data_IF_170059453859
#
_entry.id   IF_170059453859
#
_cell.length_a   1.000
_cell.length_b   1.000
_cell.length_c   1.000
_cell.angle_alpha   90.00
_cell.angle_beta   90.00
_cell.angle_gamma   90.00
#
_symmetry.space_group_name_H-M   'P 1'
#
loop_
_entity.id
_entity.type
_entity.pdbx_description
1 polymer ?
#
# COMPACT_ATOMS: atom_id res chain seq x y z
N UNK A 1 13.06 10.50 -19.86
CA UNK A 1 12.97 8.61 -20.23
C UNK A 1 14.69 8.43 -18.84
N UNK A 2 14.27 7.41 -18.61
CA UNK A 2 15.64 6.85 -17.17
C UNK A 2 16.15 6.25 -18.13
N UNK A 3 17.48 6.54 -17.91
CA UNK A 3 19.11 5.58 -18.59
C UNK A 3 19.69 5.00 -17.36
N UNK A 4 20.27 4.07 -17.62
CA UNK A 4 21.13 3.01 -16.79
C UNK A 4 22.40 2.79 -17.68
N UNK A 5 23.45 2.72 -16.72
CA UNK A 5 25.02 1.92 -16.90
C UNK A 5 25.04 0.50 -16.22
N UNK A 6 25.09 -0.46 -17.26
CA UNK A 6 24.99 -1.82 -16.65
C UNK A 6 25.95 -2.42 -17.41
N UNK A 7 27.45 -2.36 -16.62
CA UNK A 7 28.34 -2.87 -17.10
C UNK A 7 29.40 -1.20 -17.86
N UNK A 8 29.85 -1.85 -19.33
CA UNK A 8 30.45 -0.55 -20.20
C UNK A 8 29.17 0.14 -20.66
N UNK A 9 27.76 -0.58 -20.64
CA UNK A 9 27.13 -0.08 -21.69
C UNK A 9 25.62 0.82 -21.11
N UNK A 10 25.46 1.81 -21.91
CA UNK A 10 24.25 2.95 -21.21
C UNK A 10 22.91 2.53 -22.36
N UNK A 11 22.19 2.18 -21.15
CA UNK A 11 20.77 1.98 -22.08
C UNK A 11 19.99 2.12 -21.01
N UNK A 12 18.86 2.43 -21.87
CA UNK A 12 17.00 2.88 -21.75
C UNK A 12 16.38 1.47 -21.30
N UNK A 13 15.87 2.09 -20.10
CA UNK A 13 14.83 0.91 -19.74
C UNK A 13 13.49 0.24 -20.74
N UNK A 14 13.77 -0.55 -21.37
CA UNK A 14 12.73 -1.06 -22.03
C UNK A 14 13.02 -1.37 -23.79
N UNK A 15 15.09 -0.99 -23.82
CA UNK A 15 15.17 -1.66 -24.78
C UNK A 15 15.63 -3.22 -24.69
N UNK A 16 15.44 -3.99 -26.20
CA UNK A 16 15.76 -5.24 -26.06
C UNK A 16 16.51 -6.19 -25.96
N UNK A 17 17.51 -5.56 -25.33
CA UNK A 17 19.30 -6.11 -25.15
C UNK A 17 19.39 -5.69 -23.31
N UNK A 18 17.47 -5.48 -22.87
CA UNK A 18 18.04 -5.02 -21.37
C UNK A 18 18.17 -5.73 -20.24
N UNK A 19 17.44 -6.75 -20.90
CA UNK A 19 17.09 -8.22 -19.72
C UNK A 19 18.40 -8.92 -19.47
N UNK A 20 19.09 -9.01 -21.18
CA UNK A 20 20.19 -9.66 -21.25
C UNK A 20 21.52 -8.76 -20.54
N UNK A 21 21.69 -7.76 -20.70
CA UNK A 21 22.47 -6.98 -20.10
C UNK A 21 22.23 -6.45 -17.88
N UNK A 22 20.93 -7.26 -17.55
CA UNK A 22 20.70 -7.12 -16.46
C UNK A 22 21.59 -8.84 -16.03
N UNK A 23 20.78 -10.04 -16.64
CA UNK A 23 21.53 -11.21 -16.89
C UNK A 23 22.98 -11.31 -16.71
N UNK A 24 23.42 -10.45 -17.65
CA UNK A 24 25.15 -10.78 -17.57
C UNK A 24 25.49 -9.73 -16.25
N UNK A 25 25.19 -9.13 -15.53
CA UNK A 25 25.10 -8.22 -14.79
C UNK A 25 25.29 -8.79 -12.93
N UNK A 26 24.00 -9.62 -12.98
CA UNK A 26 24.01 -10.42 -12.64
C UNK A 26 24.76 -11.29 -11.88
N UNK A 27 25.06 -11.85 -13.06
CA UNK A 27 25.92 -13.24 -13.17
C UNK A 27 27.41 -13.26 -12.83
N UNK A 28 27.24 -11.48 -12.72
CA UNK A 28 29.01 -11.16 -12.54
C UNK A 28 29.45 -10.39 -11.49
N UNK A 29 27.84 -10.32 -10.75
CA UNK A 29 27.86 -9.59 -9.54
C UNK A 29 28.49 -8.22 -9.83
N UNK A 30 27.89 -7.42 -10.84
CA UNK A 30 28.06 -6.15 -10.77
C UNK A 30 26.99 -5.06 -10.37
N UNK A 31 26.97 -4.14 -10.20
CA UNK A 31 26.44 -3.17 -9.88
C UNK A 31 25.57 -2.35 -11.09
N UNK A 32 24.59 -2.32 -11.37
CA UNK A 32 24.10 -1.15 -12.52
C UNK A 32 24.13 0.42 -11.64
N UNK A 33 23.80 1.69 -12.60
CA UNK A 33 24.08 2.55 -11.74
C UNK A 33 22.52 3.05 -12.91
N UNK A 34 22.04 3.77 -11.75
CA UNK A 34 20.81 5.31 -12.58
C UNK A 34 21.68 6.48 -12.72
N UNK A 35 21.19 6.83 -13.93
CA UNK A 35 21.56 7.61 -14.49
C UNK A 35 20.67 9.04 -14.13
N UNK A 36 20.18 9.21 -13.71
CA UNK A 36 19.12 10.33 -13.23
C UNK A 36 20.13 11.23 -12.88
N UNK A 37 21.33 11.36 -12.12
CA UNK A 37 22.55 12.24 -12.03
C UNK A 37 23.82 12.16 -12.12
N UNK A 38 24.74 12.94 -12.59
CA UNK A 38 25.84 13.02 -13.43
C UNK A 38 26.42 11.44 -12.86
N UNK A 39 26.87 11.56 -11.30
CA UNK A 39 27.93 10.70 -10.71
C UNK A 39 27.30 9.09 -10.35
N UNK A 40 25.97 8.96 -10.84
CA UNK A 40 25.01 7.57 -11.15
C UNK A 40 24.94 6.97 -9.88
N UNK A 41 23.84 7.14 -9.70
CA UNK A 41 23.18 5.91 -8.31
C UNK A 41 23.52 4.63 -8.30
N UNK A 42 24.25 3.73 -7.57
CA UNK A 42 23.97 2.56 -7.54
C UNK A 42 23.02 1.56 -7.43
N UNK A 43 22.90 0.57 -8.07
CA UNK A 43 21.67 -0.22 -7.89
C UNK A 43 22.11 -1.69 -8.21
N UNK A 44 20.85 -2.56 -7.95
CA UNK A 44 21.39 -4.27 -8.27
C UNK A 44 20.52 -4.68 -8.66
N UNK A 45 21.00 -5.89 -9.12
CA UNK A 45 19.90 -7.23 -10.08
C UNK A 45 19.09 -8.11 -9.17
N UNK A 46 17.93 -7.95 -9.12
CA UNK A 46 17.33 -9.07 -8.56
C UNK A 46 16.76 -9.93 -9.48
N UNK A 47 16.56 -11.47 -9.23
CA UNK A 47 16.01 -12.20 -9.67
C UNK A 47 14.98 -12.52 -9.23
N UNK A 48 13.69 -11.92 -10.20
CA UNK A 48 12.06 -12.30 -9.67
C UNK A 48 12.00 -13.66 -10.67
N UNK A 49 11.18 -14.97 -10.56
CA UNK A 49 11.14 -16.10 -10.92
C UNK A 49 12.51 -16.26 -12.07
N UNK A 50 12.20 -15.97 -13.48
CA UNK A 50 12.87 -16.26 -14.23
C UNK A 50 13.17 -15.36 -15.26
N UNK A 51 13.38 -14.11 -14.30
CA UNK A 51 13.02 -12.61 -15.06
C UNK A 51 14.41 -12.08 -14.36
N UNK A 52 15.19 -11.00 -14.91
CA UNK A 52 15.87 -10.05 -14.01
C UNK A 52 15.50 -8.55 -13.89
N UNK A 53 15.82 -8.24 -12.59
CA UNK A 53 14.71 -6.73 -12.85
C UNK A 53 16.00 -5.89 -12.03
N UNK A 54 15.70 -4.48 -12.30
CA UNK A 54 16.93 -3.88 -11.71
C UNK A 54 16.27 -3.36 -10.39
N UNK A 55 16.62 -2.86 -9.49
CA UNK A 55 16.18 -2.51 -7.81
C UNK A 55 17.21 -1.22 -7.63
N UNK A 56 16.55 -0.50 -6.66
CA UNK A 56 17.22 0.29 -5.80
C UNK A 56 17.85 -0.06 -4.53
N UNK A 57 19.37 0.52 -4.58
CA UNK A 57 19.32 0.29 -3.36
C UNK A 57 18.62 0.51 -1.79
N UNK A 58 19.10 -0.58 -1.06
CA UNK A 58 18.45 -0.15 0.08
C UNK A 58 18.34 1.53 0.83
N UNK A 59 17.71 2.29 0.97
CA UNK A 59 17.92 3.35 1.79
C UNK A 59 18.79 4.74 0.65
N UNK A 60 18.26 4.12 -0.71
CA UNK A 60 18.47 5.21 -1.79
C UNK A 60 17.69 5.75 -2.36
N UNK A 61 16.30 5.65 -2.02
CA UNK A 61 14.82 6.59 -2.67
C UNK A 61 15.35 8.10 -2.84
N UNK A 62 15.96 8.59 -2.11
CA UNK A 62 15.72 9.97 -1.79
C UNK A 62 17.17 10.38 -2.63
N UNK A 63 17.92 9.86 -3.19
CA UNK A 63 19.58 9.88 -3.32
C UNK A 63 19.52 10.11 -5.32
N UNK A 64 17.89 9.64 -5.83
CA UNK A 64 17.71 10.05 -6.37
C UNK A 64 17.29 11.36 -7.12
N UNK A 65 17.05 11.86 -8.54
CA UNK A 65 16.58 13.01 -9.23
C UNK A 65 14.84 12.77 -8.87
N UNK A 66 13.97 13.66 -8.46
CA UNK A 66 12.84 13.82 -8.20
C UNK A 66 12.34 13.58 -9.30
N UNK A 67 12.36 13.92 -10.22
CA UNK A 67 11.84 13.16 -11.95
C UNK A 67 12.16 11.89 -12.30
N UNK A 68 13.12 11.14 -11.47
CA UNK A 68 13.29 9.82 -11.52
C UNK A 68 12.45 8.81 -10.79
N UNK A 69 11.54 7.58 -11.82
CA UNK A 69 11.43 6.54 -11.46
C UNK A 69 11.63 6.03 -10.08
N UNK A 70 12.89 5.93 -9.58
CA UNK A 70 13.39 5.18 -8.87
C UNK A 70 13.33 6.51 -7.59
N UNK A 71 12.66 7.45 -7.30
CA UNK A 71 12.57 8.41 -6.29
C UNK A 71 11.45 8.09 -5.39
N UNK A 72 11.85 8.35 -4.27
CA UNK A 72 10.79 8.20 -3.28
C UNK A 72 11.62 9.56 -2.15
N UNK A 73 10.44 10.05 -1.43
CA UNK A 73 10.77 11.44 -0.56
C UNK A 73 11.57 10.38 0.72
N UNK A 74 11.94 11.32 1.86
CA UNK A 74 12.54 10.78 2.48
C UNK A 74 11.31 10.17 3.70
N UNK A 75 11.77 8.66 4.15
CA UNK A 75 10.73 7.87 5.15
C UNK A 75 10.15 8.24 6.52
N UNK A 76 10.57 9.52 6.84
CA UNK A 76 10.25 10.55 7.85
C UNK A 76 8.83 11.00 7.73
N UNK A 77 8.39 11.84 6.11
CA UNK A 77 7.40 12.37 5.44
C UNK A 77 6.34 11.34 5.24
N UNK A 78 6.58 10.06 5.44
CA UNK A 78 5.66 9.35 6.27
C UNK A 78 5.63 8.55 7.01
N UNK A 79 4.32 7.58 6.90
CA UNK A 79 4.10 6.81 8.18
C UNK A 79 5.35 5.56 7.99
N UNK A 80 6.14 5.53 6.63
CA UNK A 80 7.15 4.35 6.67
C UNK A 80 8.52 4.53 7.51
N UNK A 81 8.82 5.50 7.79
CA UNK A 81 9.49 5.54 8.88
C UNK A 81 9.62 4.87 10.17
N UNK A 82 8.40 4.83 10.74
CA UNK A 82 8.06 4.23 11.71
C UNK A 82 7.86 2.63 12.00
N UNK A 83 8.25 2.20 11.13
CA UNK A 83 8.12 0.16 10.47
C UNK A 83 8.99 -0.15 9.56
N UNK A 84 10.13 0.70 8.56
CA UNK A 84 11.13 0.58 8.06
C UNK A 84 12.37 0.02 9.13
N UNK A 85 13.24 -1.12 8.93
CA UNK A 85 13.92 -1.56 9.39
C UNK A 85 13.53 -2.49 10.76
N UNK A 86 12.59 -2.28 11.18
CA UNK A 86 11.77 -2.71 12.22
C UNK A 86 11.40 -3.83 12.26
N UNK A 87 9.91 -3.60 11.32
CA UNK A 87 8.99 -4.75 10.36
C UNK A 87 9.39 -4.82 9.45
N UNK A 88 9.51 -4.07 8.65
CA UNK A 88 10.17 -4.01 7.15
C UNK A 88 11.60 -4.44 6.96
N UNK A 89 12.22 -5.33 6.77
CA UNK A 89 13.50 -5.97 6.95
C UNK A 89 14.04 -6.59 5.10
N UNK A 90 14.28 -5.42 4.56
CA UNK A 90 15.22 -5.56 3.34
C UNK A 90 16.64 -6.46 3.70
N UNK A 91 16.99 -7.36 3.13
CA UNK A 91 18.33 -8.42 2.74
C UNK A 91 18.56 -8.22 1.57
N UNK A 92 19.38 -7.57 1.41
CA UNK A 92 20.55 -7.17 -0.36
C UNK A 92 20.65 -8.76 -0.95
N UNK A 93 21.00 -9.89 0.11
CA UNK A 93 21.40 -10.88 -0.56
C UNK A 93 20.60 -12.20 -0.50
N UNK A 94 19.36 -11.86 -0.33
CA UNK A 94 18.31 -13.17 -0.17
C UNK A 94 17.32 -12.94 -1.41
N UNK A 95 17.22 -11.16 -2.42
CA UNK A 95 16.08 -11.09 -3.50
C UNK A 95 14.88 -11.00 -2.45
N UNK A 96 14.75 -10.73 -1.11
CA UNK A 96 13.47 -10.94 -0.58
C UNK A 96 13.09 -10.11 0.84
N UNK A 97 12.64 -9.19 1.20
CA UNK A 97 11.74 -9.01 1.99
C UNK A 97 10.95 -9.43 3.32
N UNK A 98 11.34 -9.35 4.28
CA UNK A 98 11.11 -10.23 5.51
C UNK A 98 9.77 -9.44 6.02
N UNK A 99 8.66 -9.66 6.00
CA UNK A 99 7.44 -8.63 6.88
C UNK A 99 7.40 -9.37 8.12
N UNK A 100 7.04 -8.65 9.15
CA UNK A 100 6.60 -9.11 10.60
C UNK A 100 5.36 -8.41 10.78
N UNK A 101 4.29 -9.15 10.85
CA UNK A 101 2.70 -9.09 10.65
C UNK A 101 2.44 -8.49 12.38
N UNK A 102 1.44 -7.92 12.67
CA UNK A 102 0.81 -7.71 13.92
C UNK A 102 -0.53 -8.68 14.08
N UNK A 103 -1.01 -8.91 12.89
CA UNK A 103 -2.11 -9.94 13.53
C UNK A 103 -1.80 -11.33 12.77
N UNK A 104 -2.78 -12.30 12.87
CA UNK A 104 -1.89 -13.63 12.70
C UNK A 104 -2.59 -14.27 11.57
N UNK A 105 -2.19 -15.61 11.06
CA UNK A 105 -2.47 -15.92 9.86
C UNK A 105 -2.57 -17.35 10.09
N UNK A 106 -2.97 -17.89 11.29
CA UNK A 106 -3.47 -19.07 11.95
C UNK A 106 -4.57 -18.66 12.76
N UNK A 107 -5.53 -19.69 12.74
CA UNK A 107 -6.44 -19.80 13.88
C UNK A 107 -6.95 -21.36 14.54
N UNK A 108 -6.36 -21.42 15.61
CA UNK A 108 -6.50 -22.44 16.42
C UNK A 108 -7.90 -22.81 16.54
N UNK A 109 -8.24 -24.09 16.51
CA UNK A 109 -9.76 -24.38 16.87
C UNK A 109 -10.00 -24.41 18.53
N UNK A 110 -11.42 -23.54 18.46
CA UNK A 110 -11.78 -23.84 20.08
C UNK A 110 -11.00 -22.51 21.47
N UNK A 111 -10.52 -21.47 20.50
CA UNK A 111 -10.47 -20.17 21.32
C UNK A 111 -11.41 -19.25 20.38
N UNK A 112 -12.61 -18.40 21.51
CA UNK A 112 -12.75 -16.98 20.96
C UNK A 112 -11.41 -16.57 20.60
N UNK A 113 -11.36 -15.06 19.98
CA UNK A 113 -10.86 -14.31 19.48
C UNK A 113 -10.45 -13.31 20.73
N UNK A 114 -9.02 -13.30 21.02
CA UNK A 114 -8.54 -12.51 21.76
C UNK A 114 -9.30 -10.86 21.66
N UNK A 115 -9.53 -10.29 22.43
CA UNK A 115 -10.70 -8.90 22.36
C UNK A 115 -9.24 -7.96 22.03
N UNK A 116 -9.34 -7.32 20.58
CA UNK A 116 -8.47 -6.12 20.63
C UNK A 116 -8.53 -5.58 21.44
N UNK A 117 -7.41 -5.57 21.92
CA UNK A 117 -6.78 -4.06 22.91
C UNK A 117 -8.06 -2.51 22.47
N UNK A 118 -9.13 -2.12 23.47
CA UNK A 118 -9.54 -0.96 23.42
C UNK A 118 -8.31 0.23 23.96
N UNK A 119 -7.49 -0.04 22.99
CA UNK A 119 -6.87 0.98 22.90
C UNK A 119 -7.03 2.38 21.91
N UNK A 120 -7.91 2.85 22.62
CA UNK A 120 -8.00 4.23 21.91
C UNK A 120 -6.69 4.78 23.15
N UNK A 121 -5.40 5.19 22.71
CA UNK A 121 -3.98 5.43 23.35
C UNK A 121 -3.77 6.67 22.54
N UNK A 122 -4.70 7.57 23.09
CA UNK A 122 -3.81 8.69 23.76
C UNK A 122 -2.01 8.84 24.56
N UNK A 123 -1.23 8.91 23.89
CA UNK A 123 0.31 8.60 23.94
C UNK A 123 0.46 6.91 24.11
N UNK A 124 0.24 6.19 23.22
CA UNK A 124 1.22 4.76 23.35
C UNK A 124 2.23 4.49 22.23
N UNK A 125 3.55 4.69 22.14
CA UNK A 125 4.43 4.06 21.46
C UNK A 125 3.76 3.00 20.73
N UNK A 126 3.23 3.71 19.23
CA UNK A 126 3.48 2.41 18.25
C UNK A 126 3.98 0.87 17.51
N UNK A 127 4.30 0.47 18.84
CA UNK A 127 5.26 -0.71 18.54
C UNK A 127 5.52 -1.12 17.46
N UNK A 128 6.66 -0.28 16.32
CA UNK A 128 7.17 0.13 15.28
C UNK A 128 7.14 -1.82 14.24
N UNK A 129 7.64 -2.47 15.38
CA UNK A 129 8.21 -3.97 15.34
C UNK A 129 7.52 -5.10 14.55
N UNK A 130 6.14 -4.82 14.25
CA UNK A 130 5.11 -5.33 13.42
C UNK A 130 4.22 -4.43 12.32
N UNK A 131 4.01 -4.66 11.39
CA UNK A 131 2.80 -4.35 10.20
C UNK A 131 1.14 -4.48 10.70
N UNK A 132 0.68 -3.41 11.10
CA UNK A 132 -0.88 -3.82 11.21
C UNK A 132 -1.62 -4.11 9.97
N UNK A 133 -2.68 -4.53 9.52
CA UNK A 133 -3.24 -4.59 8.42
C UNK A 133 -3.00 -3.49 7.34
N UNK A 134 -3.72 -2.25 8.05
CA UNK A 134 -3.91 -1.15 7.37
C UNK A 134 -2.36 -0.63 6.72
N UNK A 135 -1.24 -1.03 7.51
CA UNK A 135 -0.01 -0.94 7.41
C UNK A 135 0.68 -1.76 6.30
N UNK A 136 -0.03 -3.02 5.86
CA UNK A 136 0.75 -3.97 4.98
C UNK A 136 0.06 -3.30 3.54
N UNK A 137 -1.43 -3.23 3.67
CA UNK A 137 -2.07 -2.52 2.67
C UNK A 137 -1.51 -1.62 2.20
N UNK A 138 -0.60 -0.70 2.84
CA UNK A 138 0.12 0.79 2.43
C UNK A 138 1.06 0.29 1.75
N UNK A 139 2.12 -0.80 2.58
CA UNK A 139 3.31 -1.27 1.96
C UNK A 139 2.64 -1.60 0.60
N UNK A 140 1.95 -2.36 0.03
CA UNK A 140 1.73 -2.99 -0.76
C UNK A 140 0.93 -2.05 -2.36
N UNK A 141 0.50 -1.10 -1.70
CA UNK A 141 0.13 0.18 -2.47
C UNK A 141 1.34 0.63 -2.88
N UNK A 142 2.68 0.93 -1.77
CA UNK A 142 3.41 1.75 -1.77
C UNK A 142 4.27 1.09 -3.24
N UNK A 143 4.48 -0.30 -2.57
CA UNK A 143 5.50 -1.26 -3.61
C UNK A 143 4.76 -1.45 -4.99
N UNK A 144 3.38 -1.20 -5.14
CA UNK A 144 2.53 -1.51 -6.58
C UNK A 144 2.73 -0.25 -7.00
N UNK A 145 3.30 1.39 -7.13
CA UNK A 145 3.72 2.38 -7.12
C UNK A 145 2.07 3.48 -7.19
N UNK A 146 1.10 2.81 -6.66
CA UNK A 146 -0.27 3.04 -6.53
C UNK A 146 -0.58 4.48 -5.54
N UNK A 147 0.33 4.61 -4.89
CA UNK A 147 0.43 6.12 -4.20
C UNK A 147 1.55 7.06 -5.09
N UNK A 148 2.07 6.69 -6.15
CA UNK A 148 2.62 8.08 -7.32
C UNK A 148 1.61 8.58 -8.29
N UNK A 149 1.72 9.77 -8.53
CA UNK A 149 0.77 9.80 -9.62
C UNK A 149 1.44 10.80 -10.35
N UNK A 150 1.36 10.73 -12.06
CA UNK A 150 2.55 11.08 -12.90
C UNK A 150 0.76 11.39 -14.12
N UNK A 151 0.54 12.60 -14.79
CA UNK A 151 -0.19 12.81 -16.12
C UNK A 151 -0.44 11.56 -16.95
N UNK A 152 0.89 10.99 -17.42
CA UNK A 152 0.91 9.98 -17.96
C UNK A 152 0.09 8.33 -17.62
N UNK A 153 -0.65 8.20 -16.39
CA UNK A 153 -1.67 7.79 -15.56
C UNK A 153 -2.80 7.67 -15.94
N UNK A 154 -3.22 8.97 -16.39
CA UNK A 154 -4.53 9.65 -16.68
C UNK A 154 -5.35 8.06 -17.06
N UNK A 155 -6.13 7.70 -17.34
CA UNK A 155 -7.36 6.86 -17.60
C UNK A 155 -6.48 5.42 -17.50
N UNK A 156 -5.28 5.35 -16.64
CA UNK A 156 -4.88 3.96 -17.25
C UNK A 156 -4.81 3.08 -16.38
N UNK A 157 -5.38 3.39 -14.71
CA UNK A 157 -5.24 2.97 -13.71
C UNK A 157 -6.73 2.13 -13.34
N UNK A 158 -7.14 0.94 -13.22
CA UNK A 158 -8.27 0.10 -12.86
C UNK A 158 -7.66 -1.22 -11.88
N UNK A 159 -8.79 -1.57 -11.55
CA UNK A 159 -8.93 -3.10 -10.46
C UNK A 159 -8.11 -4.36 -11.36
N UNK A 160 -7.88 -4.46 -12.63
CA UNK A 160 -7.38 -5.35 -13.07
C UNK A 160 -6.11 -4.98 -13.17
N UNK A 161 -5.73 -3.22 -13.46
CA UNK A 161 -4.09 -3.36 -13.08
C UNK A 161 -3.67 -2.68 -12.01
N UNK A 162 -4.18 -2.53 -10.99
CA UNK A 162 -4.22 -2.62 -9.29
C UNK A 162 -3.90 -3.89 -8.90
N UNK A 163 -4.84 -4.81 -8.89
CA UNK A 163 -4.64 -6.42 -8.77
C UNK A 163 -3.19 -7.14 -9.12
N UNK A 164 -2.71 -6.29 -10.52
CA UNK A 164 -1.87 -7.07 -11.13
C UNK A 164 -0.73 -6.13 -9.97
N UNK A 165 -0.90 -5.11 -10.22
CA UNK A 165 0.84 -4.39 -9.30
C UNK A 165 0.71 -5.14 -7.74
N UNK A 166 -0.46 -5.56 -7.13
CA UNK A 166 -0.62 -5.74 -6.11
C UNK A 166 0.18 -6.99 -5.83
N UNK A 167 -0.21 -8.18 -6.79
CA UNK A 167 0.19 -9.00 -6.53
C UNK A 167 1.73 -9.85 -6.97
N UNK A 168 1.75 -8.16 -7.70
CA UNK A 168 3.75 -8.37 -7.98
C UNK A 168 4.17 -7.83 -7.21
N UNK A 169 3.90 -7.05 -6.35
CA UNK A 169 4.06 -6.27 -5.14
C UNK A 169 4.33 -7.48 -3.64
N UNK A 170 3.82 -7.82 -4.14
CA UNK A 170 3.71 -8.92 -2.62
C UNK A 170 4.47 -10.40 -2.95
N UNK A 171 4.77 -10.40 -4.36
CA UNK A 171 5.85 -11.25 -4.42
C UNK A 171 7.19 -11.49 -3.51
N UNK A 172 8.39 -12.26 -3.14
CA UNK A 172 9.73 -12.24 -2.35
C UNK A 172 9.18 -11.74 -1.10
N UNK A 173 8.18 -11.50 -0.54
CA UNK A 173 7.80 -11.19 0.73
C UNK A 173 7.48 -12.00 1.65
N UNK A 174 8.47 -12.09 1.96
CA UNK A 174 8.24 -13.30 3.43
C UNK A 174 7.78 -13.11 4.66
N UNK A 175 6.96 -13.67 4.85
CA UNK A 175 6.50 -13.30 6.06
C UNK A 175 6.23 -15.05 7.18
N UNK A 176 6.85 -14.85 8.09
CA UNK A 176 6.65 -16.29 8.97
C UNK A 176 7.28 -17.37 8.18
N UNK A 177 8.12 -17.27 7.20
CA UNK A 177 8.80 -18.41 6.32
C UNK A 177 7.73 -18.83 4.63
N UNK A 178 7.11 -18.14 5.28
CA UNK A 178 5.79 -17.80 3.73
C UNK A 178 6.08 -16.84 2.49
N UNK A 179 6.28 -17.27 1.23
CA UNK A 179 5.90 -15.87 0.59
C UNK A 179 4.16 -15.41 0.92
N UNK A 180 4.14 -13.74 1.12
CA UNK A 180 2.66 -13.03 1.20
C UNK A 180 1.60 -13.59 -0.23
N UNK A 181 2.76 -13.34 -1.14
CA UNK A 181 1.73 -14.09 -2.43
C UNK A 181 0.61 -15.19 -2.79
N UNK A 182 1.23 -16.35 -1.44
CA UNK A 182 0.99 -17.87 -1.33
C UNK A 182 -0.61 -17.37 -0.63
N UNK A 183 -0.88 -16.34 0.44
CA UNK A 183 -1.78 -15.95 1.07
C UNK A 183 -2.81 -15.29 0.63
N UNK A 184 -2.27 -14.27 0.18
CA UNK A 184 -3.34 -13.31 -0.67
C UNK A 184 -4.55 -13.45 -1.34
N UNK A 185 -5.36 -13.44 -1.55
CA UNK A 185 -6.85 -13.75 -2.29
C UNK A 185 -7.10 -12.17 -2.58
N UNK A 186 -6.53 -11.79 -3.63
CA UNK A 186 -7.67 -10.43 -4.62
C UNK A 186 -8.34 -10.70 -5.61
N UNK A 187 -9.60 -10.47 -5.47
CA UNK A 187 -10.41 -10.69 -6.54
C UNK A 187 -10.04 -10.60 -8.12
N UNK A 188 -10.29 -11.61 -8.83
CA UNK A 188 -10.10 -11.45 -10.49
C UNK A 188 -11.40 -10.15 -11.19
N UNK A 189 -10.81 -9.64 -11.82
CA UNK A 189 -11.87 -8.71 -12.52
C UNK A 189 -13.17 -9.42 -13.14
N UNK A 190 -14.17 -9.41 -12.42
CA UNK A 190 -15.46 -9.74 -13.38
C UNK A 190 -15.73 -9.49 -14.46
N UNK A 191 -16.03 -10.60 -15.61
CA UNK A 191 -16.31 -10.63 -16.58
C UNK A 191 -17.91 -11.89 -16.25
N UNK A 192 -18.87 -11.51 -16.98
CA UNK A 192 -20.13 -12.59 -17.43
C UNK A 192 -19.42 -13.89 -18.05
N UNK A 193 -18.85 -14.09 -19.10
CA UNK A 193 -18.16 -14.93 -19.84
C UNK A 193 -17.13 -15.30 -18.73
N UNK A 194 -16.84 -14.96 -18.69
CA UNK A 194 -15.53 -15.74 -17.03
C UNK A 194 -16.02 -16.50 -15.58
N UNK A 195 -17.11 -16.04 -15.55
CA UNK A 195 -17.97 -16.03 -14.31
C UNK A 195 -17.70 -17.52 -13.98
N UNK A 196 -17.83 -18.78 -15.00
CA UNK A 196 -17.38 -20.13 -14.23
C UNK A 196 -16.27 -20.33 -13.90
N UNK A 197 -15.33 -20.02 -14.40
CA UNK A 197 -13.81 -19.64 -14.86
C UNK A 197 -12.80 -19.39 -13.62
N UNK A 198 -13.64 -18.05 -13.23
CA UNK A 198 -13.08 -17.30 -12.14
C UNK A 198 -13.36 -17.83 -11.08
N UNK A 199 -15.09 -18.81 -10.39
CA UNK A 199 -15.28 -19.24 -9.71
C UNK A 199 -14.10 -20.70 -9.56
N UNK A 200 -14.06 -21.11 -10.63
CA UNK A 200 -13.49 -22.46 -10.43
C UNK A 200 -11.85 -22.08 -9.66
N UNK A 201 -11.38 -21.26 -10.36
CA UNK A 201 -9.68 -20.90 -9.82
C UNK A 201 -9.60 -20.45 -8.46
N UNK A 202 -11.00 -19.31 -7.78
CA UNK A 202 -11.07 -19.06 -6.78
C UNK A 202 -10.97 -20.36 -5.87
N UNK A 203 -12.41 -21.10 -6.07
CA UNK A 203 -12.31 -22.28 -5.53
C UNK A 203 -11.18 -23.51 -5.21
N UNK A 204 -10.24 -23.34 -6.34
CA UNK A 204 -8.88 -24.24 -6.24
C UNK A 204 -7.79 -23.60 -5.44
N UNK A 205 -8.13 -22.34 -5.26
CA UNK A 205 -6.91 -21.90 -4.16
C UNK A 205 -7.08 -21.68 -3.18
N UNK A 206 -8.77 -21.29 -2.46
CA UNK A 206 -9.02 -21.67 -1.30
C UNK A 206 -8.65 -22.83 -0.72
N UNK A 207 -8.98 -24.45 -2.09
CA UNK A 207 -9.01 -25.39 -1.19
C UNK A 207 -7.59 -25.91 -0.67
N UNK A 208 -6.58 -25.35 -1.44
CA UNK A 208 -5.14 -25.39 -1.45
C UNK A 208 -4.35 -24.91 -0.14
N UNK A 209 -5.54 -23.92 0.38
CA UNK A 209 -5.09 -23.00 1.93
C UNK A 209 -6.00 -24.01 3.08
N UNK A 210 -7.02 -24.56 2.87
CA UNK A 210 -7.69 -25.11 3.79
C UNK A 210 -6.76 -26.50 3.82
N UNK A 211 -5.99 -27.14 2.95
CA UNK A 211 -5.70 -28.30 3.25
C UNK A 211 -4.22 -28.30 3.68
N UNK A 212 -3.82 -26.91 3.83
CA UNK A 212 -2.42 -26.94 4.09
C UNK A 212 -2.34 -26.29 5.76
N UNK A 213 -3.80 -26.17 6.22
CA UNK A 213 -3.82 -25.86 7.88
C UNK A 213 -4.05 -27.23 8.56
N UNK A 214 -4.15 -28.19 7.86
CA UNK A 214 -5.12 -29.33 8.25
C UNK A 214 -4.37 -30.56 9.48
N UNK A 215 -2.97 -29.99 10.12
CA UNK A 215 -2.28 -31.11 10.01
C UNK A 215 -2.15 -30.95 11.52
N UNK A 216 -2.48 -30.37 12.79
CA UNK A 216 -3.00 -29.52 13.60
C UNK A 216 -3.99 -29.00 14.68
N UNK A 217 -5.28 -29.31 13.85
CA UNK A 217 -6.44 -28.50 14.26
C UNK A 217 -6.15 -26.78 14.27
N UNK A 218 -5.29 -26.12 13.79
CA UNK A 218 -5.06 -25.14 13.45
C UNK A 218 -5.44 -24.97 11.96
N UNK A 219 -6.56 -23.57 11.41
CA UNK A 219 -7.32 -23.11 10.37
C UNK A 219 -6.45 -22.25 9.69
N UNK A 220 -5.44 -22.19 8.25
CA UNK A 220 -4.87 -21.24 7.54
C UNK A 220 -5.43 -20.05 7.41
N UNK A 221 -5.47 -18.52 8.26
CA UNK A 221 -5.69 -18.06 7.58
C UNK A 221 -5.54 -16.85 5.96
N UNK A 222 -6.21 -16.24 5.31
CA UNK A 222 -5.61 -15.52 4.11
C UNK A 222 -5.65 -14.38 4.29
N UNK A 223 -5.37 -13.52 3.95
CA UNK A 223 -5.59 -12.11 3.66
C UNK A 223 -6.07 -11.70 2.00
N UNK A 224 -7.31 -11.25 2.40
CA UNK A 224 -7.87 -10.38 1.47
C UNK A 224 -7.49 -8.95 1.19
N UNK A 225 -7.88 -8.68 -0.22
CA UNK A 225 -7.58 -7.14 -0.42
C UNK A 225 -8.88 -6.94 -1.42
N UNK A 226 -9.10 -6.17 -1.46
CA UNK A 226 -10.66 -5.86 -2.33
C UNK A 226 -11.71 -4.57 -2.02
N UNK A 227 -12.34 -4.50 -3.91
CA UNK A 227 -13.12 -2.92 -3.67
C UNK A 227 -14.40 -3.48 -3.04
N UNK A 228 -14.73 -2.96 -1.85
CA UNK A 228 -16.39 -3.24 -1.25
C UNK A 228 -17.21 -2.46 -2.22
N UNK A 229 -18.13 -3.47 -2.13
CA UNK A 229 -19.64 -3.40 -2.53
C UNK A 229 -20.49 -3.07 -2.05
N UNK A 230 -20.60 -3.97 -0.46
CA UNK A 230 -21.68 -3.58 0.04
C UNK A 230 -21.21 -3.94 1.46
N UNK A 231 -21.91 -3.74 2.68
CA UNK A 231 -21.83 -4.43 3.92
C UNK A 231 -23.52 -5.29 3.99
N UNK A 232 -23.47 -5.93 3.10
CA UNK A 232 -24.86 -6.30 3.45
C UNK A 232 -25.54 -7.35 4.67
N UNK A 233 -26.87 -7.34 4.96
CA UNK A 233 -27.58 -8.02 5.78
C UNK A 233 -27.40 -9.50 5.50
N UNK A 234 -27.34 -10.59 6.11
CA UNK A 234 -27.18 -12.38 6.04
C UNK A 234 -28.31 -12.74 7.06
N UNK A 235 -28.24 -13.93 6.47
CA UNK A 235 -29.28 -14.92 7.31
C UNK A 235 -28.96 -14.55 8.78
N UNK A 236 -27.93 -14.75 9.58
CA UNK A 236 -27.16 -14.41 10.83
C UNK A 236 -26.19 -13.53 10.89
N UNK A 237 -26.49 -11.99 10.99
CA UNK A 237 -25.12 -11.08 10.72
C UNK A 237 -25.09 -10.47 9.48
N UNK A 238 -24.49 -9.88 9.36
CA UNK A 238 -23.61 -9.30 8.11
C UNK A 238 -22.59 -10.04 7.42
N UNK A 239 -22.40 -9.26 6.27
CA UNK A 239 -21.72 -10.00 5.23
C UNK A 239 -20.86 -8.61 4.34
N UNK A 240 -19.53 -8.66 4.19
CA UNK A 240 -19.08 -8.20 3.04
C UNK A 240 -19.22 -8.65 1.98
N UNK A 241 -19.54 -8.07 1.00
CA UNK A 241 -19.66 -8.00 -0.63
C UNK A 241 -18.41 -7.34 -1.64
N UNK A 242 -17.98 -8.31 -1.92
CA UNK A 242 -16.72 -7.79 -3.12
C UNK A 242 -17.10 -7.74 -4.10
N UNK A 243 -16.92 -6.19 -5.01
CA UNK A 243 -17.40 -5.87 -5.81
C UNK A 243 -16.93 -6.89 -7.45
N UNK A 244 -15.74 -7.77 -7.74
CA UNK A 244 -15.55 -8.27 -8.36
C UNK A 244 -15.39 -10.04 -7.93
N UNK A 245 -16.24 -9.94 -6.83
CA UNK A 245 -16.56 -11.49 -6.19
C UNK A 245 -17.84 -11.79 -5.56
N UNK A 246 -18.42 -11.22 -6.18
CA UNK A 246 -20.22 -10.70 -5.13
C UNK A 246 -20.62 -12.19 -5.56
N UNK A 247 -20.88 -13.44 -6.05
CA UNK A 247 -21.08 -14.63 -5.93
C UNK A 247 -20.34 -15.61 -4.94
N UNK A 248 -19.24 -15.00 -4.43
CA UNK A 248 -18.77 -15.60 -2.35
C UNK A 248 -18.15 -14.48 -1.78
N UNK A 249 -19.46 -14.48 -1.26
CA UNK A 249 -19.31 -12.96 0.21
C UNK A 249 -18.28 -13.71 1.49
N UNK A 250 -18.18 -12.91 2.22
CA UNK A 250 -17.16 -12.85 3.30
C UNK A 250 -18.09 -12.07 4.50
N UNK A 251 -18.62 -13.69 5.49
CA UNK A 251 -19.15 -13.59 6.88
C UNK A 251 -18.70 -12.69 7.77
N UNK A 252 -19.02 -11.73 8.31
CA UNK A 252 -18.76 -10.91 9.39
C UNK A 252 -18.74 -11.47 10.73
N UNK A 253 -17.69 -11.89 11.65
CA UNK A 253 -17.57 -12.44 12.66
C UNK A 253 -18.86 -11.23 13.71
N UNK A 254 -19.70 -12.29 14.94
CA UNK A 254 -20.12 -11.47 15.70
C UNK A 254 -19.85 -10.07 16.53
N UNK A 255 -20.81 -8.74 16.68
CA UNK A 255 -20.44 -7.52 16.50
C UNK A 255 -19.14 -6.68 15.93
N UNK A 256 -18.51 -7.66 14.47
CA UNK A 256 -17.83 -7.30 14.08
C UNK A 256 -18.02 -5.92 13.25
N UNK A 257 -18.93 -5.80 12.42
CA UNK A 257 -20.06 -5.10 11.77
C UNK A 257 -20.20 -3.81 12.70
N UNK A 258 -20.71 -3.58 13.70
CA UNK A 258 -20.93 -2.87 14.43
C UNK A 258 -19.51 -2.09 15.05
N UNK A 259 -18.27 -2.57 15.29
CA UNK A 259 -16.86 -1.82 15.42
C UNK A 259 -16.60 -1.56 14.24
N UNK A 260 -16.61 -2.47 13.23
CA UNK A 260 -16.58 -1.69 11.96
C UNK A 260 -17.17 0.11 11.96
N UNK A 261 -18.43 -0.07 11.89
CA UNK A 261 -18.89 1.64 11.29
C UNK A 261 -18.48 2.05 12.62
N UNK A 262 -18.27 1.93 13.22
CA UNK A 262 -17.46 2.91 14.91
C UNK A 262 -16.42 3.35 14.49
N UNK A 263 -15.54 2.20 14.29
CA UNK A 263 -13.93 2.57 13.80
C UNK A 263 -13.80 2.70 12.74
N UNK A 264 -14.37 3.20 11.42
CA UNK A 264 -14.06 3.35 10.31
C UNK A 264 -15.39 4.43 9.67
N UNK A 265 -16.01 5.12 10.40
CA UNK A 265 -17.23 5.94 10.56
C UNK A 265 -16.88 7.21 9.11
N UNK A 266 -15.29 7.18 9.73
CA UNK A 266 -14.83 8.68 8.58
C UNK A 266 -14.77 7.89 7.03
N UNK A 267 -14.48 7.15 6.79
CA UNK A 267 -13.83 6.45 5.51
C UNK A 267 -15.30 6.00 4.80
N UNK A 268 -16.26 5.66 6.01
CA UNK A 268 -17.47 5.00 5.27
C UNK A 268 -18.16 6.17 4.66
N UNK A 269 -18.25 7.43 5.49
CA UNK A 269 -18.75 9.03 5.26
C UNK A 269 -18.31 9.05 3.95
N UNK A 270 -17.07 9.39 3.77
CA UNK A 270 -16.27 9.93 2.66
C UNK A 270 -16.32 8.94 1.69
N UNK A 271 -16.81 7.99 1.75
CA UNK A 271 -17.09 6.80 0.46
C UNK A 271 -18.61 7.09 0.26
N UNK A 272 -19.46 7.12 0.85
CA UNK A 272 -20.54 7.53 1.04
C UNK A 272 -21.33 8.88 0.15
N UNK A 273 -20.75 9.65 0.49
CA UNK A 273 -20.90 11.49 0.41
C UNK A 273 -19.65 11.49 -1.16
N UNK A 274 -19.08 11.30 -1.57
CA UNK A 274 -18.33 11.50 -2.57
C UNK A 274 -18.12 10.62 -3.94
N UNK A 275 -19.10 10.81 -4.53
CA UNK A 275 -18.93 10.08 -5.69
C UNK A 275 -17.39 10.05 -6.69
N UNK A 276 -17.52 9.01 -7.21
CA UNK A 276 -16.14 8.98 -7.94
C UNK A 276 -15.50 8.36 -7.05
N UNK A 277 -15.48 7.58 -6.00
CA UNK A 277 -14.51 7.49 -4.87
C UNK A 277 -14.46 5.89 -4.75
N UNK A 278 -13.32 4.92 -4.33
CA UNK A 278 -12.99 3.46 -3.86
C UNK A 278 -13.57 3.50 -2.55
N UNK A 279 -14.19 2.50 -2.12
CA UNK A 279 -13.79 1.76 -0.75
C UNK A 279 -13.20 0.34 -0.62
N UNK A 280 -11.55 0.77 -0.15
CA UNK A 280 -10.95 -0.21 -0.45
C UNK A 280 -11.05 -1.50 0.98
N UNK A 281 -11.20 -2.77 1.07
CA UNK A 281 -10.37 -3.29 2.49
C UNK A 281 -9.71 -4.16 2.63
N UNK A 282 -9.10 -4.63 3.58
CA UNK A 282 -7.60 -5.86 3.72
C UNK A 282 -8.36 -6.39 4.81
N UNK A 283 -7.99 -7.84 4.83
CA UNK A 283 -9.20 -8.15 5.61
C UNK A 283 -8.18 -9.60 6.25
N UNK A 284 -7.73 -10.30 7.51
CA UNK A 284 -7.74 -11.86 7.59
C UNK A 284 -8.90 -12.59 7.07
N UNK A 285 -9.22 -14.23 7.02
CA UNK A 285 -10.15 -14.68 6.49
C UNK A 285 -10.13 -16.21 6.65
N UNK A 286 -10.54 -17.01 6.68
CA UNK A 286 -10.44 -18.28 6.70
C UNK A 286 -11.67 -18.90 6.13
N UNK A 287 -11.40 -20.28 5.66
CA UNK A 287 -12.57 -20.99 4.85
C UNK A 287 -13.12 -22.04 5.34
N UNK A 288 -14.21 -22.53 6.03
CA UNK A 288 -14.43 -23.51 6.57
C UNK A 288 -14.57 -24.54 5.74
N UNK A 289 -15.08 -26.21 6.65
CA UNK A 289 -15.11 -27.40 5.41
C UNK A 289 -16.19 -27.21 4.42
N UNK A 290 -17.67 -26.14 4.74
CA UNK A 290 -18.49 -25.65 4.15
C UNK A 290 -18.18 -24.89 3.11
N UNK A 291 -17.08 -24.57 2.64
CA UNK A 291 -16.44 -22.63 2.22
C UNK A 291 -16.86 -21.91 1.97
N UNK A 292 -17.27 -21.64 3.23
CA UNK A 292 -17.52 -20.45 3.95
C UNK A 292 -16.44 -19.61 3.95
N UNK A 293 -16.71 -18.30 3.62
CA UNK A 293 -14.97 -17.45 4.11
C UNK A 293 -16.05 -16.69 5.80
N UNK A 294 -14.77 -16.48 6.75
CA UNK A 294 -15.14 -16.11 7.53
C UNK A 294 -14.49 -14.68 8.18
N UNK A 295 -14.49 -13.77 7.92
CA UNK A 295 -13.66 -12.70 8.30
C UNK A 295 -12.95 -12.46 9.91
N UNK A 296 -11.61 -12.60 10.34
CA UNK A 296 -11.34 -12.70 11.74
C UNK A 296 -11.15 -11.18 12.09
N UNK A 297 -10.44 -10.12 11.06
CA UNK A 297 -9.68 -8.99 11.50
C UNK A 297 -10.00 -7.99 10.38
N UNK A 298 -10.16 -7.01 10.03
CA UNK A 298 -10.68 -6.26 8.83
C UNK A 298 -10.23 -4.66 8.89
N UNK A 299 -9.25 -3.25 8.14
CA UNK A 299 -9.39 -2.23 7.69
C UNK A 299 -9.86 -2.00 6.71
N UNK A 300 -10.31 -0.70 6.42
CA UNK A 300 -10.62 0.15 5.37
C UNK A 300 -9.67 1.37 5.10
N UNK A 301 -9.81 1.49 3.75
CA UNK A 301 -8.89 2.72 2.80
C UNK A 301 -9.75 3.32 2.13
N UNK A 302 -9.91 4.74 1.83
CA UNK A 302 -10.88 5.25 0.65
C UNK A 302 -9.94 5.78 -0.26
N UNK A 303 -9.93 5.60 -1.22
CA UNK A 303 -8.97 5.99 -2.21
C UNK A 303 -9.81 7.07 -3.44
N UNK A 304 -9.41 7.93 -4.09
CA UNK A 304 -9.68 8.63 -5.48
C UNK A 304 -10.37 7.64 -6.59
N UNK A 305 -10.87 7.91 -7.57
CA UNK A 305 -11.00 7.47 -9.20
C UNK A 305 -9.82 7.15 -10.17
N UNK A 306 -8.79 7.44 -8.80
CA UNK A 306 -7.43 7.16 -9.87
C UNK A 306 -6.73 6.28 -8.28
N UNK A 307 -7.77 5.84 -8.05
CA UNK A 307 -6.92 4.94 -6.77
C UNK A 307 -5.82 4.99 -5.64
N UNK A 308 -5.23 6.68 -5.52
CA UNK A 308 -4.89 7.30 -4.68
C UNK A 308 -5.79 7.77 -3.68
N UNK A 309 -5.25 6.62 -2.12
CA UNK A 309 -5.72 6.97 -0.73
C UNK A 309 -5.85 8.73 -0.23
N UNK A 310 -7.05 8.58 0.43
CA UNK A 310 -6.53 10.23 0.86
C UNK A 310 -7.63 9.72 2.49
N UNK A 311 -7.36 10.77 3.51
CA UNK A 311 -8.14 10.39 4.90
C UNK A 311 -9.19 11.51 5.16
N UNK A 312 -8.97 12.61 4.16
CA UNK A 312 -10.28 13.32 4.20
C UNK A 312 -10.59 14.05 3.33
N UNK A 313 -11.48 15.22 2.85
CA UNK A 313 -12.00 16.31 1.98
C UNK A 313 -11.01 16.87 1.79
N UNK A 314 -10.41 17.73 2.77
CA UNK A 314 -9.16 18.50 2.22
C UNK A 314 -8.22 17.75 1.56
N UNK A 315 -8.03 16.60 1.65
CA UNK A 315 -6.72 15.89 1.04
C UNK A 315 -7.43 15.65 -0.03
N UNK A 316 -8.76 15.19 -0.71
CA UNK A 316 -9.07 15.12 -1.70
C UNK A 316 -9.17 16.31 -2.58
N UNK A 317 -9.12 17.30 -1.93
CA UNK A 317 -9.45 18.36 -2.87
C UNK A 317 -7.89 18.87 -3.44
N UNK A 318 -6.94 18.40 -2.49
CA UNK A 318 -5.43 18.81 -2.89
C UNK A 318 -5.32 18.20 -4.05
N UNK A 319 -5.39 16.11 -3.98
CA UNK A 319 -5.22 15.03 -4.69
C UNK A 319 -5.97 15.55 -6.21
N UNK A 320 -7.03 15.76 -5.88
CA UNK A 320 -7.85 16.18 -7.07
C UNK A 320 -7.42 17.33 -8.18
N UNK A 321 -7.14 18.25 -7.45
CA UNK A 321 -6.87 19.47 -7.87
C UNK A 321 -4.96 19.38 -8.46
N UNK A 322 -4.31 18.58 -7.88
CA UNK A 322 -2.92 18.04 -8.46
C UNK A 322 -2.76 17.08 -9.89
N UNK A 323 -3.77 16.45 -9.55
CA UNK A 323 -4.35 15.64 -10.92
C UNK A 323 -4.82 16.30 -11.93
N UNK A 324 -5.78 17.28 -11.89
CA UNK A 324 -6.47 17.48 -13.04
C UNK A 324 -5.22 18.58 -12.89
N UNK A 325 -4.72 19.30 -12.73
CA UNK A 325 -3.17 20.65 -13.29
C UNK A 325 -2.21 19.78 -13.93
N UNK A 326 -2.36 17.97 -13.93
CA UNK A 326 -0.94 17.66 -14.24
C UNK A 326 0.22 17.59 -13.75
N UNK A 327 0.01 17.85 -12.17
CA UNK A 327 1.22 17.89 -11.59
C UNK A 327 1.61 16.18 -11.59
N UNK A 328 3.17 16.17 -11.12
CA UNK A 328 3.35 14.82 -10.45
C UNK A 328 3.40 15.25 -9.16
N UNK A 329 3.29 13.95 -8.31
CA UNK A 329 3.50 13.60 -7.09
C UNK A 329 3.57 12.54 -6.43
N UNK A 330 3.86 12.14 -5.54
CA UNK A 330 3.79 11.09 -4.16
C UNK A 330 3.01 11.09 -3.27
N UNK A 331 1.84 10.65 -2.86
CA UNK A 331 0.73 10.10 -1.79
C UNK A 331 1.39 9.88 -0.47
N UNK A 332 1.76 10.52 0.84
CA UNK A 332 2.03 10.03 1.52
C UNK A 332 1.30 9.16 2.09
N UNK A 333 1.33 8.03 2.85
CA UNK A 333 0.70 7.04 3.59
C UNK A 333 1.28 6.95 5.04
N UNK A 334 -0.09 6.56 5.70
CA UNK A 334 0.55 6.67 7.00
C UNK A 334 0.99 4.75 7.64
N UNK A 335 1.32 4.26 7.34
CA UNK A 335 1.34 3.19 7.63
C UNK A 335 0.83 2.55 9.20
N UNK A 336 1.55 2.82 9.77
CA UNK A 336 1.12 2.28 11.44
C UNK A 336 0.91 3.86 12.10
N UNK A 337 1.76 5.03 11.75
CA UNK A 337 1.32 6.13 12.53
C UNK A 337 0.31 6.67 12.55
N UNK A 338 -0.05 6.91 14.11
CA UNK A 338 -1.17 7.51 14.36
C UNK A 338 -1.90 8.61 13.77
N UNK A 339 -3.03 8.72 13.86
CA UNK A 339 -3.92 10.02 12.85
C UNK A 339 -3.37 11.53 13.73
N UNK A 340 -2.92 11.67 15.16
CA UNK A 340 -2.58 12.35 16.26
C UNK A 340 -0.85 13.24 15.85
N UNK A 341 -0.17 12.05 14.86
CA UNK A 341 0.68 12.71 14.70
C UNK A 341 0.93 13.36 13.02
N UNK A 342 1.63 14.62 12.38
CA UNK A 342 1.46 14.94 11.12
C UNK A 342 2.47 13.87 10.24
N UNK A 343 2.43 14.00 8.75
CA UNK A 343 2.92 13.94 7.70
C UNK A 343 2.46 14.31 6.73
N UNK A 344 3.34 14.26 5.55
CA UNK A 344 3.64 15.12 4.49
C UNK A 344 1.72 14.42 3.50
N UNK A 345 1.26 15.18 3.51
CA UNK A 345 -0.12 14.39 2.69
C UNK A 345 0.36 13.98 0.98
N UNK A 346 1.12 15.05 0.62
CA UNK A 346 1.63 14.26 -0.66
C UNK A 346 3.20 15.00 -0.85
N UNK A 347 4.44 15.05 -1.76
CA UNK A 347 5.01 15.74 -2.22
C UNK A 347 5.27 15.54 -3.46
N UNK A 348 5.21 16.82 -3.86
CA UNK A 348 5.31 17.44 -5.28
C UNK A 348 6.74 17.30 -6.32
N UNK A 349 6.82 16.49 -7.07
CA UNK A 349 8.67 15.73 -7.43
C UNK A 349 8.60 16.64 -9.18
N UNK A 350 7.52 17.44 -9.46
CA UNK A 350 7.79 17.93 -10.67
C UNK A 350 8.15 19.67 -10.13
N UNK A 351 8.75 19.73 -9.46
CA UNK A 351 9.21 21.28 -8.58
C UNK A 351 11.05 20.42 -8.08
N UNK A 352 12.15 22.14 -8.02
CA UNK A 352 12.83 22.24 -8.22
C UNK A 352 13.18 23.08 -7.00
N UNK A 353 13.73 22.54 -5.82
CA UNK A 353 13.32 21.57 -4.77
C UNK A 353 12.03 21.26 -5.31
N UNK A 354 12.11 19.95 -4.72
CA UNK A 354 10.55 18.96 -4.56
C UNK A 354 10.22 20.09 -3.32
N UNK A 355 8.85 19.92 -3.39
CA UNK A 355 8.07 20.43 -2.29
C UNK A 355 6.90 19.31 -1.17
N UNK A 356 7.04 19.75 -0.14
CA UNK A 356 6.23 18.62 1.24
C UNK A 356 5.14 19.33 1.27
N UNK A 357 4.03 18.86 0.83
CA UNK A 357 2.66 19.43 1.04
C UNK A 357 1.84 18.61 2.72
N UNK A 358 1.53 20.00 3.63
CA UNK A 358 0.72 18.57 4.73
C UNK A 358 -0.46 19.90 5.10
N UNK A 359 -1.59 19.31 5.21
CA UNK A 359 -2.68 19.87 5.41
C UNK A 359 -3.30 19.43 7.27
N UNK A 360 -2.69 20.57 8.30
CA UNK A 360 -3.20 20.31 9.45
C UNK A 360 -4.54 19.81 9.69
N UNK A 361 -4.80 18.82 10.54
CA UNK A 361 -6.53 18.52 10.76
C UNK A 361 -7.05 19.92 11.31
N UNK A 362 -8.29 20.02 11.38
CA UNK A 362 -8.82 21.45 11.95
C UNK A 362 -8.65 21.37 13.77
N UNK A 363 -8.52 22.25 14.30
CA UNK A 363 -8.26 22.46 15.68
C UNK A 363 -7.01 21.71 16.09
N UNK A 364 -5.89 21.31 15.56
CA UNK A 364 -4.54 20.48 16.08
C UNK A 364 -4.31 20.96 17.51
N UNK A 365 -3.74 20.19 18.28
CA UNK A 365 -3.05 20.55 19.00
C UNK A 365 -1.82 21.25 19.18
N UNK A 366 -1.28 21.91 19.83
CA UNK A 366 0.06 22.39 20.19
C UNK A 366 1.25 21.64 19.85
N UNK A 367 0.63 20.50 20.62
CA UNK A 367 1.72 19.05 20.34
C UNK A 367 1.34 18.58 19.08
N UNK A 368 0.60 18.79 18.05
CA UNK A 368 0.71 18.27 16.78
C UNK A 368 1.49 19.32 15.68
N UNK A 369 1.13 20.66 16.56
CA UNK A 369 1.71 21.84 15.37
C UNK A 369 3.70 21.55 15.81
N UNK A 370 3.37 21.71 17.03
CA UNK A 370 5.14 21.37 17.46
C UNK A 370 6.03 20.41 16.68
N UNK A 371 4.69 19.36 16.51
CA UNK A 371 5.43 18.16 15.97
C UNK A 371 5.80 17.94 13.78
N UNK A 372 5.03 19.06 13.94
CA UNK A 372 4.61 19.30 12.50
C UNK A 372 5.48 20.14 12.14
N UNK A 373 6.14 21.31 13.26
CA UNK A 373 7.36 22.10 12.07
C UNK A 373 8.61 20.99 12.64
N UNK A 374 8.71 20.09 13.73
CA UNK A 374 9.79 19.64 13.95
C UNK A 374 9.98 18.70 12.50
N UNK A 375 8.96 18.12 11.81
CA UNK A 375 8.77 17.73 10.64
C UNK A 375 9.72 18.08 9.29
N UNK A 376 8.87 19.85 9.17
CA UNK A 376 9.22 20.74 8.19
C UNK A 376 10.48 20.62 8.27
N UNK A 377 11.21 21.22 9.57
CA UNK A 377 12.22 21.66 9.56
C UNK A 377 13.56 20.51 9.74
N UNK A 378 12.80 18.98 9.94
CA UNK A 378 14.16 17.53 9.85
C UNK A 378 13.93 17.53 8.00
N UNK A 379 12.67 17.84 7.17
CA UNK A 379 13.11 16.95 5.86
C UNK A 379 13.85 17.85 5.14
N UNK A 380 14.19 19.37 5.39
CA UNK A 380 15.47 19.89 4.37
C UNK A 380 14.70 20.73 3.00
N UNK A 381 13.18 19.40 2.74
CA UNK A 381 12.12 20.19 1.46
C UNK A 381 11.44 21.56 2.12
N UNK A 382 11.52 22.21 0.60
CA UNK A 382 10.52 23.30 0.61
C UNK A 382 9.09 22.95 1.26
N UNK A 383 8.62 23.36 2.22
CA UNK A 383 6.73 23.49 2.83
C UNK A 383 6.27 23.71 2.04
N UNK A 384 5.03 23.59 2.07
CA UNK A 384 3.47 24.04 1.40
C UNK A 384 2.79 23.68 2.47
N UNK A 385 1.98 24.86 3.19
CA UNK A 385 1.06 24.41 4.58
C UNK A 385 -0.36 24.94 3.90
N UNK A 386 -1.43 24.26 3.90
CA UNK A 386 -2.73 24.84 3.83
C UNK A 386 -3.47 24.40 4.81
N UNK A 387 -4.38 25.05 6.06
CA UNK A 387 -5.21 25.43 6.90
C UNK A 387 -6.49 25.65 6.64
N UNK A 388 -7.53 24.49 6.05
CA UNK A 388 -8.77 24.63 5.60
C UNK A 388 -9.75 25.63 6.19
N UNK A 389 -9.57 25.67 7.56
CA UNK A 389 -10.12 26.45 8.61
C UNK A 389 -9.68 28.13 8.36
N UNK A 390 -8.42 28.18 7.66
CA UNK A 390 -7.95 29.61 8.00
C UNK A 390 -7.94 30.65 6.61
N UNK A 391 -8.56 30.05 5.65
CA UNK A 391 -9.26 30.18 4.31
C UNK A 391 -8.89 29.72 3.37
N UNK A 392 -8.86 30.33 2.11
CA UNK A 392 -8.55 30.07 0.42
C UNK A 392 -7.00 29.14 0.41
N UNK A 393 -6.82 28.21 -0.12
CA UNK A 393 -5.70 27.50 -0.69
C UNK A 393 -4.71 28.19 -0.92
N UNK A 394 -3.61 27.64 0.09
CA UNK A 394 -2.13 28.52 -0.81
C UNK A 394 -1.61 28.51 -2.38
N UNK A 395 -1.41 29.32 -3.10
CA UNK A 395 -0.87 28.79 -4.82
C UNK A 395 0.40 28.13 -4.17
N UNK A 396 -0.09 27.01 -5.38
CA UNK A 396 0.97 25.49 -5.92
C UNK A 396 1.84 26.47 -6.46
N UNK A 397 3.30 26.17 -6.50
CA UNK A 397 4.46 26.45 -7.23
C UNK A 397 3.79 25.76 -8.76
N UNK A 398 4.65 26.78 -9.79
CA UNK A 398 4.48 25.33 -11.08
C UNK A 398 5.74 24.88 -10.64
N UNK A 399 5.35 23.63 -11.95
CA UNK A 399 6.53 23.09 -12.26
C UNK A 399 7.79 23.63 -12.84
N UNK A 400 8.60 22.73 -13.07
CA UNK A 400 9.95 22.97 -13.02
C UNK A 400 9.69 22.93 -14.70
#
# INVERSE_FOLDING_TARGET
>A
MTLYKIGGDTVEKGADNFETLLAAAYGARQRPKCLCLPDGIDMYVARIDERYVIKRMPYSADDHDAACPSYEPPPELSGLGEVLGSAIIEVPDLDATTLRLQFALTKSGGRAAPKPGEGDADSVKTDGKKLSLRALLHFLWEQAGFHKWSPAMHGKRNWAVLRKYLLQAARHKQVKGHDLSDLLFIPEPFTLERKQAIAHRRTAQLAQVAEIGGHQGQRRLMVLIAEVKDFAPSRNGHKLVARHSADFPFMLGPGMHERLLKRFDQELSLWQSIDGTHLVTIATFGVNQAGVATVEEMALMVTTDNWLPFENRAEKILIDMLAADGRRFLKGLRYNLPQNRPLATAVLADTKPPIAMYIPPPGSSDDYTAALAELIDGSKMAAWVWHPESGEMPPIARSA
#
